data_IF_950877704288
#
_entry.id   IF_950877704288
#
_cell.length_a   1.000
_cell.length_b   1.000
_cell.length_c   1.000
_cell.angle_alpha   90.00
_cell.angle_beta   90.00
_cell.angle_gamma   90.00
#
_symmetry.space_group_name_H-M   'P 1'
#
loop_
_entity.id
_entity.type
_entity.pdbx_description
1 polymer ?
#
# COMPACT_ATOMS: atom_id res chain seq x y z
N UNK A 1 33.44 26.38 -28.16
CA UNK A 1 33.57 25.33 -29.06
C UNK A 1 32.50 25.20 -30.45
N UNK A 2 32.31 25.57 -30.80
CA UNK A 2 31.20 25.15 -31.63
C UNK A 2 31.10 24.30 -32.14
N UNK A 3 30.23 23.25 -32.05
CA UNK A 3 29.90 21.87 -32.32
C UNK A 3 29.99 22.12 -33.93
N UNK A 4 30.71 21.72 -34.87
CA UNK A 4 30.73 21.31 -36.09
C UNK A 4 29.54 20.86 -36.24
N UNK A 5 28.33 20.73 -37.06
CA UNK A 5 27.41 19.73 -37.61
C UNK A 5 27.90 18.59 -38.14
N UNK A 6 27.30 17.76 -37.82
CA UNK A 6 27.24 16.43 -38.15
C UNK A 6 27.20 16.14 -39.74
N UNK A 7 28.03 16.60 -40.90
CA UNK A 7 27.93 16.68 -42.02
C UNK A 7 29.18 16.02 -42.40
N UNK A 8 28.23 15.21 -43.38
CA UNK A 8 28.84 13.94 -44.67
C UNK A 8 31.04 14.74 -44.78
N UNK A 9 31.74 14.27 -44.45
CA UNK A 9 33.21 15.15 -44.73
C UNK A 9 33.34 16.46 -44.40
N UNK A 10 34.27 16.41 -43.54
CA UNK A 10 34.74 17.70 -42.83
C UNK A 10 35.95 18.15 -44.10
N UNK A 11 36.88 17.11 -44.10
CA UNK A 11 38.32 17.07 -45.32
C UNK A 11 38.55 16.03 -45.53
N UNK A 12 38.83 16.16 -47.06
CA UNK A 12 38.56 15.37 -48.09
C UNK A 12 39.68 14.25 -47.78
N UNK A 13 39.70 13.20 -48.34
CA UNK A 13 40.95 12.18 -47.70
C UNK A 13 40.93 11.36 -46.85
N UNK A 14 40.80 11.87 -45.62
CA UNK A 14 40.64 11.17 -44.21
C UNK A 14 39.23 10.38 -44.32
N UNK A 15 39.57 9.15 -43.45
CA UNK A 15 39.10 8.61 -42.55
C UNK A 15 38.38 8.94 -41.46
N UNK A 16 38.60 9.94 -40.90
CA UNK A 16 39.24 10.09 -39.72
C UNK A 16 37.76 11.95 -39.73
N UNK A 17 37.75 11.90 -40.61
CA UNK A 17 36.47 12.84 -41.00
C UNK A 17 34.88 12.65 -40.86
N UNK A 18 35.11 11.42 -40.87
CA UNK A 18 33.82 10.59 -40.77
C UNK A 18 33.34 10.04 -39.71
N UNK A 19 33.75 9.89 -38.62
CA UNK A 19 33.50 9.63 -37.55
C UNK A 19 32.58 8.21 -37.15
N UNK A 20 32.51 7.53 -38.05
CA UNK A 20 32.04 6.35 -38.68
C UNK A 20 33.40 5.11 -37.69
N UNK A 21 34.14 5.52 -37.69
CA UNK A 21 35.34 4.71 -36.96
C UNK A 21 34.97 4.22 -35.60
N UNK A 22 34.03 4.88 -34.84
CA UNK A 22 34.07 4.64 -33.38
C UNK A 22 32.70 3.48 -33.67
N UNK A 23 31.83 3.47 -34.00
CA UNK A 23 30.96 2.31 -34.92
C UNK A 23 31.95 0.45 -34.57
N UNK A 24 33.13 0.42 -34.62
CA UNK A 24 33.96 -0.22 -34.95
C UNK A 24 34.17 -1.09 -33.55
N UNK A 25 34.39 0.18 -32.53
CA UNK A 25 34.67 -0.35 -30.75
C UNK A 25 33.04 0.08 -30.47
N UNK A 26 32.39 1.05 -30.53
CA UNK A 26 30.74 1.35 -30.14
C UNK A 26 29.86 0.12 -30.27
N UNK A 27 28.99 -0.40 -29.42
CA UNK A 27 28.01 -0.73 -30.06
C UNK A 27 26.60 -0.51 -29.12
N UNK A 28 25.59 0.04 -30.06
CA UNK A 28 24.52 0.72 -29.38
C UNK A 28 23.76 -0.04 -28.35
N UNK A 29 23.47 0.18 -27.89
CA UNK A 29 22.89 -0.60 -26.67
C UNK A 29 21.48 0.02 -26.19
N UNK A 30 20.20 -1.03 -26.69
CA UNK A 30 19.29 -0.98 -26.45
C UNK A 30 18.97 -0.79 -24.72
N UNK A 31 18.24 0.56 -24.01
CA UNK A 31 18.09 0.26 -22.81
C UNK A 31 16.49 0.53 -22.88
N UNK A 32 15.82 -0.64 -22.46
CA UNK A 32 14.26 -1.02 -22.55
C UNK A 32 14.01 0.22 -21.24
N UNK A 33 13.17 1.35 -21.45
CA UNK A 33 12.63 2.09 -20.23
C UNK A 33 11.68 1.86 -19.51
N UNK A 34 10.62 1.82 -18.75
CA UNK A 34 9.85 1.66 -18.48
C UNK A 34 8.87 3.13 -18.24
N UNK A 35 8.07 3.09 -18.78
CA UNK A 35 7.12 4.30 -18.55
C UNK A 35 7.41 4.65 -16.84
N UNK A 36 6.69 6.01 -16.73
CA UNK A 36 6.76 6.45 -14.79
C UNK A 36 5.99 5.71 -14.57
N UNK A 37 4.62 5.58 -14.41
CA UNK A 37 3.66 5.17 -14.25
C UNK A 37 4.04 3.62 -13.51
N UNK A 38 4.67 2.67 -14.71
CA UNK A 38 5.15 1.44 -14.22
C UNK A 38 5.70 1.22 -13.19
N UNK A 39 7.00 2.18 -13.23
CA UNK A 39 8.22 1.95 -12.35
C UNK A 39 7.71 2.42 -10.85
N UNK A 40 7.08 3.77 -10.89
CA UNK A 40 6.15 4.33 -9.52
C UNK A 40 5.37 3.25 -9.11
N UNK A 41 4.55 2.73 -9.48
CA UNK A 41 3.45 0.96 -9.22
C UNK A 41 4.29 0.42 -8.15
N UNK A 42 3.83 0.43 -6.67
CA UNK A 42 4.71 -0.30 -5.63
C UNK A 42 4.01 -1.66 -5.22
N UNK A 43 3.10 -2.38 -6.49
CA UNK A 43 2.59 -3.58 -6.76
C UNK A 43 3.21 -3.90 -7.96
N UNK A 44 4.22 -3.10 -9.01
CA UNK A 44 4.74 -3.37 -9.87
C UNK A 44 3.93 -3.49 -10.83
N UNK A 45 2.44 -3.30 -11.36
CA UNK A 45 1.61 -3.28 -12.32
C UNK A 45 2.17 -2.76 -13.65
N UNK A 46 1.99 -3.73 -14.63
CA UNK A 46 2.24 -2.87 -16.00
C UNK A 46 1.24 -1.94 -16.54
N UNK A 47 0.89 -0.78 -15.53
CA UNK A 47 -0.23 -0.11 -16.48
C UNK A 47 -0.17 0.54 -17.76
N UNK A 48 0.91 0.56 -18.37
CA UNK A 48 0.63 1.02 -19.79
C UNK A 48 0.36 -0.46 -20.20
N UNK A 49 0.40 -1.41 -20.10
CA UNK A 49 -0.05 -2.56 -21.09
C UNK A 49 -1.48 -2.98 -20.80
N UNK A 50 -2.13 -2.42 -19.40
CA UNK A 50 -3.52 -2.72 -19.19
C UNK A 50 -4.00 -1.50 -20.18
N UNK A 51 -3.60 -0.39 -19.94
CA UNK A 51 -3.96 0.56 -20.29
C UNK A 51 -4.46 0.85 -21.96
N UNK A 52 -3.35 0.09 -22.92
CA UNK A 52 -3.58 0.25 -23.81
C UNK A 52 -5.04 -1.26 -24.39
N UNK A 53 -4.96 -2.15 -23.54
CA UNK A 53 -5.93 -3.35 -23.94
C UNK A 53 -7.40 -2.22 -23.53
N UNK A 54 -7.34 -1.82 -22.82
CA UNK A 54 -8.49 -0.56 -22.25
C UNK A 54 -8.95 0.66 -23.37
N UNK A 55 -8.18 1.08 -23.91
CA UNK A 55 -8.42 2.34 -24.81
C UNK A 55 -9.14 1.30 -25.81
N UNK A 56 -8.53 0.21 -26.33
CA UNK A 56 -9.25 -0.39 -27.66
C UNK A 56 -10.80 -1.07 -26.90
N UNK A 57 -10.85 -1.32 -25.93
CA UNK A 57 -12.09 -1.74 -25.64
C UNK A 57 -12.38 -3.14 -25.03
N UNK A 58 -10.96 -3.96 -25.32
CA UNK A 58 -10.83 -5.05 -24.69
C UNK A 58 -10.33 -5.05 -23.03
N UNK A 59 -12.05 -5.11 -22.72
CA UNK A 59 -11.70 -4.81 -21.04
C UNK A 59 -10.67 -6.37 -20.40
N UNK A 60 -11.77 -7.62 -21.17
CA UNK A 60 -10.62 -8.90 -20.69
C UNK A 60 -9.78 -8.88 -20.36
N UNK A 61 -9.14 -8.77 -21.28
CA UNK A 61 -7.48 -9.02 -21.16
C UNK A 61 -7.05 -7.74 -20.81
N UNK A 62 -7.38 -5.99 -20.80
CA UNK A 62 -6.71 -5.27 -19.72
C UNK A 62 -6.85 -5.64 -18.58
N UNK A 63 -8.02 -6.20 -17.95
CA UNK A 63 -8.33 -7.04 -16.59
C UNK A 63 -6.76 -8.23 -16.25
N UNK A 64 -6.82 -9.07 -17.45
CA UNK A 64 -5.64 -10.19 -17.10
C UNK A 64 -4.35 -9.78 -17.10
N UNK A 65 -4.12 -8.45 -17.80
CA UNK A 65 -3.37 -7.92 -17.76
C UNK A 65 -2.85 -7.37 -15.88
N UNK A 66 -3.63 -6.67 -15.41
CA UNK A 66 -3.39 -6.49 -14.00
C UNK A 66 -3.77 -7.47 -13.57
N UNK A 67 -4.24 -8.23 -13.08
CA UNK A 67 -3.96 -9.43 -12.50
C UNK A 67 -3.03 -10.23 -12.45
N UNK A 68 -1.98 -10.35 -13.50
CA UNK A 68 -0.60 -10.44 -13.34
C UNK A 68 0.10 -10.57 -11.96
N UNK A 69 -0.20 -9.14 -12.24
CA UNK A 69 0.49 -8.74 -10.61
C UNK A 69 -0.06 -7.94 -9.54
N UNK A 70 -1.42 -7.72 -9.62
CA UNK A 70 -2.20 -7.41 -8.68
C UNK A 70 -3.84 -7.80 -8.60
N UNK A 71 -3.89 -8.83 -7.62
CA UNK A 71 -5.00 -9.83 -7.46
C UNK A 71 -6.50 -8.88 -7.32
N UNK A 72 -6.49 -7.63 -6.95
CA UNK A 72 -7.29 -6.63 -5.74
C UNK A 72 -7.47 -5.55 -7.18
N UNK A 73 -7.88 -5.52 -8.11
CA UNK A 73 -8.08 -4.64 -9.00
C UNK A 73 -9.27 -3.34 -8.94
N UNK A 74 -10.09 -3.88 -8.06
CA UNK A 74 -11.41 -3.48 -7.98
C UNK A 74 -11.42 -2.80 -6.40
N UNK A 75 -11.02 -3.38 -5.68
CA UNK A 75 -10.24 -2.48 -4.25
C UNK A 75 -9.02 -1.50 -4.49
N UNK A 76 -8.00 -2.09 -5.00
CA UNK A 76 -7.00 -0.68 -5.33
C UNK A 76 -7.58 0.38 -5.99
N UNK A 77 -8.46 0.48 -7.12
CA UNK A 77 -9.32 1.08 -7.49
C UNK A 77 -10.21 2.11 -6.40
N UNK A 78 -10.43 1.95 -5.26
CA UNK A 78 -10.85 2.70 -4.42
C UNK A 78 -9.84 3.28 -3.45
N UNK A 79 -8.94 2.31 -2.89
CA UNK A 79 -8.23 2.35 -1.58
C UNK A 79 -6.58 2.89 -2.31
N UNK A 80 -6.14 2.81 -3.74
CA UNK A 80 -4.70 2.98 -3.62
C UNK A 80 -4.17 4.55 -3.53
N UNK A 81 -3.09 4.98 -3.86
CA UNK A 81 -2.54 6.30 -3.30
C UNK A 81 -2.60 7.28 -4.53
N UNK A 82 -2.47 6.38 -5.79
CA UNK A 82 -2.24 6.66 -7.06
C UNK A 82 -1.12 7.36 -7.31
N UNK A 83 0.78 6.93 -7.10
CA UNK A 83 1.44 7.20 -7.12
C UNK A 83 1.98 7.04 -8.60
N UNK A 84 1.41 5.83 -9.69
CA UNK A 84 1.15 5.94 -10.89
C UNK A 84 1.17 6.99 -11.19
N UNK A 85 0.05 8.31 -11.35
CA UNK A 85 -0.70 9.00 -11.79
C UNK A 85 0.76 10.23 -11.18
N UNK A 86 0.97 10.56 -10.18
CA UNK A 86 1.79 11.58 -9.90
C UNK A 86 3.20 11.79 -10.62
N UNK A 87 3.34 10.31 -11.48
CA UNK A 87 4.59 10.15 -11.89
C UNK A 87 4.08 10.01 -13.48
N UNK A 88 3.34 10.31 -14.06
CA UNK A 88 2.72 10.00 -15.38
C UNK A 88 3.12 11.47 -15.96
N UNK A 89 3.75 11.19 -17.22
CA UNK A 89 4.58 12.18 -18.12
C UNK A 89 3.66 13.13 -18.93
N UNK A 90 2.22 12.27 -18.78
CA UNK A 90 1.47 13.35 -19.32
C UNK A 90 0.85 14.13 -18.57
N UNK A 91 1.24 14.63 -16.64
CA UNK A 91 0.90 15.55 -16.28
C UNK A 91 1.49 16.67 -16.71
N UNK A 92 2.86 16.48 -17.01
CA UNK A 92 3.66 17.49 -17.56
C UNK A 92 3.53 18.47 -18.99
N UNK A 93 2.02 17.80 -19.46
CA UNK A 93 1.45 18.52 -20.48
C UNK A 93 0.30 18.68 -20.16
N UNK A 94 -0.75 18.51 -19.66
CA UNK A 94 -1.83 18.90 -19.32
C UNK A 94 -2.31 18.36 -17.94
N UNK A 95 -3.08 17.13 -17.82
CA UNK A 95 -3.59 16.41 -17.15
C UNK A 95 -2.96 14.66 -16.79
N UNK A 96 -2.70 14.54 -15.67
CA UNK A 96 -2.60 12.52 -15.65
C UNK A 96 -3.46 12.47 -16.20
N UNK A 97 -2.83 10.76 -16.53
CA UNK A 97 -4.03 9.99 -16.86
C UNK A 97 -4.50 9.34 -16.02
N UNK A 98 -6.27 8.88 -15.93
CA UNK A 98 -6.86 8.42 -14.88
C UNK A 98 -6.52 6.84 -14.42
N UNK A 99 -5.63 6.68 -14.30
CA UNK A 99 -5.23 5.08 -14.21
C UNK A 99 -5.89 4.76 -13.30
N UNK A 100 -6.31 5.24 -12.35
CA UNK A 100 -6.94 4.85 -11.00
C UNK A 100 -8.29 4.19 -11.36
N UNK A 101 -8.93 5.37 -12.04
CA UNK A 101 -10.48 5.38 -12.64
C UNK A 101 -10.42 3.86 -13.69
N UNK A 102 -9.58 4.32 -14.26
CA UNK A 102 -9.53 2.87 -15.13
C UNK A 102 -9.10 1.52 -14.64
N UNK A 103 -8.60 1.40 -13.72
CA UNK A 103 -8.03 0.00 -12.72
C UNK A 103 -9.80 -0.30 -11.98
N UNK A 104 -10.59 0.61 -11.17
CA UNK A 104 -11.44 0.46 -10.68
C UNK A 104 -12.45 -0.15 -11.78
N UNK A 105 -12.85 1.17 -12.66
CA UNK A 105 -13.77 0.36 -13.57
C UNK A 105 -13.47 -1.22 -14.34
N UNK A 106 -11.84 -1.68 -14.34
CA UNK A 106 -12.15 -2.72 -15.18
C UNK A 106 -12.10 -3.93 -14.08
N UNK A 107 -11.93 -3.38 -12.65
CA UNK A 107 -11.96 -4.62 -11.21
C UNK A 107 -13.48 -4.92 -11.29
N UNK A 108 -14.52 -3.42 -11.08
CA UNK A 108 -15.68 -3.74 -10.92
C UNK A 108 -16.40 -4.47 -12.19
N UNK A 109 -16.14 -4.12 -13.19
CA UNK A 109 -16.69 -4.81 -14.92
C UNK A 109 -16.26 -6.10 -14.74
N UNK A 110 -15.28 -6.73 -14.04
CA UNK A 110 -14.63 -7.90 -14.03
C UNK A 110 -15.42 -9.29 -12.81
N UNK A 111 -16.32 -8.16 -12.15
CA UNK A 111 -16.54 -8.73 -10.83
C UNK A 111 -18.06 -8.72 -11.23
N UNK A 112 -18.88 -7.60 -11.92
CA UNK A 112 -19.95 -7.93 -12.50
C UNK A 112 -20.11 -9.13 -13.54
N UNK A 113 -18.92 -9.05 -14.44
CA UNK A 113 -19.03 -10.44 -15.26
C UNK A 113 -18.55 -12.03 -14.85
N UNK A 114 -17.98 -11.69 -13.88
CA UNK A 114 -17.89 -13.13 -12.94
C UNK A 114 -16.77 -13.75 -13.35
N UNK A 115 -15.70 -13.06 -13.97
CA UNK A 115 -14.11 -13.24 -14.77
C UNK A 115 -13.87 -13.76 -13.31
N UNK A 116 -13.07 -15.27 -13.83
CA UNK A 116 -12.15 -15.91 -12.80
C UNK A 116 -10.77 -15.91 -12.91
N UNK A 117 -9.99 -16.40 -11.98
CA UNK A 117 -8.29 -16.17 -12.67
C UNK A 117 -7.90 -17.63 -13.35
N UNK A 118 -6.70 -17.43 -13.94
CA UNK A 118 -6.17 -18.39 -14.69
C UNK A 118 -5.42 -19.76 -13.44
N UNK A 119 -6.45 -20.87 -13.68
CA UNK A 119 -5.98 -21.90 -12.56
C UNK A 119 -4.11 -22.20 -13.24
N UNK A 120 -3.49 -22.56 -11.86
CA UNK A 120 -2.02 -23.42 -12.76
C UNK A 120 -2.34 -24.67 -13.59
N UNK A 121 -1.64 -24.97 -14.46
CA UNK A 121 -1.92 -25.90 -15.62
C UNK A 121 -1.22 -27.45 -14.56
N UNK A 122 -0.18 -27.26 -13.49
CA UNK A 122 0.68 -28.14 -13.38
C UNK A 122 0.87 -27.63 -11.38
N UNK A 123 0.97 -28.51 -11.08
CA UNK A 123 1.10 -28.84 -9.19
C UNK A 123 2.70 -29.07 -9.26
N UNK A 124 3.28 -27.75 -8.34
CA UNK A 124 4.50 -28.17 -7.47
C UNK A 124 5.03 -29.11 -7.17
N UNK A 125 3.77 -29.91 -6.28
CA UNK A 125 3.62 -30.46 -4.74
C UNK A 125 4.49 -30.10 -4.12
N UNK A 126 4.29 -29.05 -3.51
CA UNK A 126 5.07 -27.64 -2.54
C UNK A 126 4.11 -27.38 -1.81
N UNK A 127 4.18 -27.07 -0.49
CA UNK A 127 3.20 -26.77 0.53
C UNK A 127 3.38 -25.55 1.25
N UNK A 128 2.98 -24.26 1.32
CA UNK A 128 3.80 -23.27 2.45
C UNK A 128 2.60 -22.41 2.72
N UNK A 129 3.00 -22.38 3.93
CA UNK A 129 2.07 -21.62 5.02
C UNK A 129 2.03 -19.95 4.70
N UNK A 130 0.95 -19.48 4.63
CA UNK A 130 0.91 -17.87 4.58
C UNK A 130 0.69 -17.86 6.19
N UNK A 131 0.98 -16.64 6.94
CA UNK A 131 0.26 -16.29 8.18
C UNK A 131 -0.10 -14.59 7.82
N UNK A 132 -1.30 -14.87 8.16
CA UNK A 132 -2.27 -13.56 7.94
C UNK A 132 -2.92 -13.24 6.65
N UNK A 133 -3.67 -12.96 6.43
CA UNK A 133 -5.29 -13.16 5.14
C UNK A 133 -4.99 -11.45 5.26
N UNK A 134 -4.51 -10.82 5.57
CA UNK A 134 -4.13 -9.19 4.88
C UNK A 134 -3.46 -9.01 3.34
N UNK A 135 -3.85 -7.99 2.82
CA UNK A 135 -3.02 -7.68 1.65
C UNK A 135 -1.93 -8.11 1.21
N UNK A 136 -0.94 -8.46 2.06
CA UNK A 136 0.49 -8.84 2.04
C UNK A 136 0.20 -10.40 1.72
N UNK A 137 -0.41 -10.90 2.26
CA UNK A 137 -0.56 -12.79 3.02
C UNK A 137 -1.52 -12.97 1.25
N UNK A 138 -2.56 -12.29 1.41
CA UNK A 138 -3.53 -12.45 0.26
C UNK A 138 -2.69 -12.54 -1.46
N UNK A 139 -2.08 -11.70 -1.62
CA UNK A 139 -1.15 -11.35 -2.83
C UNK A 139 -0.23 -12.64 -2.83
N UNK A 140 0.32 -13.12 -1.79
CA UNK A 140 1.37 -14.07 -1.73
C UNK A 140 0.52 -15.07 -2.21
N UNK A 141 -0.24 -15.29 -1.39
CA UNK A 141 -1.54 -16.92 -1.46
C UNK A 141 -1.56 -16.75 -2.90
N UNK A 142 -1.84 -15.84 -3.47
CA UNK A 142 -2.77 -16.03 -5.02
C UNK A 142 -1.42 -15.83 -5.88
N UNK A 143 -0.55 -15.56 -5.89
CA UNK A 143 0.74 -15.87 -6.59
C UNK A 143 1.35 -17.19 -6.29
N UNK A 144 1.45 -17.78 -5.50
CA UNK A 144 1.97 -18.90 -5.24
C UNK A 144 0.97 -19.81 -5.68
N UNK A 145 -0.49 -19.66 -5.56
CA UNK A 145 -1.56 -20.76 -6.07
C UNK A 145 -1.40 -21.02 -7.77
N UNK A 146 -1.23 -19.37 -8.04
CA UNK A 146 -0.45 -19.59 -9.61
C UNK A 146 0.55 -20.40 -10.51
N UNK A 147 1.57 -20.13 -9.22
CA UNK A 147 2.94 -21.07 -9.30
C UNK A 147 2.28 -22.61 -9.28
N UNK A 148 0.96 -23.18 -8.82
CA UNK A 148 1.18 -24.67 -8.25
C UNK A 148 0.97 -24.99 -7.13
N UNK A 149 1.56 -24.36 -6.59
CA UNK A 149 1.25 -24.52 -4.67
C UNK A 149 0.71 -24.77 -4.47
N UNK A 150 0.46 -25.39 -3.19
CA UNK A 150 -0.94 -26.16 -2.37
C UNK A 150 -0.42 -25.03 -1.01
N UNK A 151 -1.52 -23.55 -1.39
CA UNK A 151 -1.32 -22.49 -0.21
C UNK A 151 -2.37 -22.59 1.10
N UNK A 152 -2.07 -23.19 2.03
CA UNK A 152 -2.81 -22.79 3.18
C UNK A 152 -2.40 -21.17 3.81
N UNK A 153 -3.36 -20.31 3.82
CA UNK A 153 -3.78 -19.59 4.56
C UNK A 153 -4.48 -19.22 6.16
N UNK A 154 -3.43 -18.83 7.51
CA UNK A 154 -4.09 -18.97 8.50
C UNK A 154 -3.76 -17.80 8.90
N UNK A 155 -4.99 -17.19 9.81
CA UNK A 155 -5.42 -15.75 10.88
C UNK A 155 -6.16 -15.60 11.35
N UNK A 156 -5.97 -14.96 12.83
CA UNK A 156 -6.65 -14.96 13.79
C UNK A 156 -7.81 -14.26 13.66
N UNK A 157 -8.55 -13.44 12.85
CA UNK A 157 -9.67 -12.82 12.74
C UNK A 157 -10.74 -13.83 12.02
N UNK A 158 -11.85 -13.35 11.68
CA UNK A 158 -13.13 -14.29 11.54
C UNK A 158 -13.22 -14.04 10.18
N UNK A 159 -12.68 -13.21 9.59
CA UNK A 159 -12.89 -12.66 8.08
C UNK A 159 -11.34 -12.30 7.60
N UNK A 160 -10.89 -12.89 6.28
CA UNK A 160 -9.89 -12.10 5.41
C UNK A 160 -9.89 -10.75 5.13
N UNK A 161 -9.05 -10.07 4.74
CA UNK A 161 -8.96 -9.04 4.30
C UNK A 161 -7.65 -7.81 5.23
N UNK A 162 -7.44 -8.24 6.33
CA UNK A 162 -6.67 -7.76 7.40
C UNK A 162 -7.00 -5.94 7.38
N UNK A 163 -5.97 -5.09 7.25
CA UNK A 163 -6.43 -3.94 7.10
C UNK A 163 -6.96 -3.16 6.18
N UNK A 164 -7.35 -4.34 4.79
CA UNK A 164 -8.25 -3.64 4.28
C UNK A 164 -10.16 -3.66 4.73
N UNK A 165 -10.10 -4.97 5.40
CA UNK A 165 -11.41 -4.77 5.99
C UNK A 165 -11.36 -4.20 7.42
N UNK A 166 -10.58 -4.64 8.43
CA UNK A 166 -10.75 -3.97 9.95
C UNK A 166 -10.66 -2.50 10.19
N UNK A 167 -9.50 -2.13 9.07
CA UNK A 167 -9.03 -0.85 8.65
C UNK A 167 -9.28 0.35 7.71
N UNK A 168 -9.61 -0.10 7.32
CA UNK A 168 -10.27 0.83 5.54
C UNK A 168 -11.73 1.10 6.04
N UNK A 169 -12.60 2.24 6.07
CA UNK A 169 -13.91 2.33 6.58
C UNK A 169 -14.95 1.35 5.28
N UNK A 170 -15.92 1.21 5.64
CA UNK A 170 -17.41 0.39 4.87
C UNK A 170 -17.43 1.29 3.49
N UNK A 171 -17.63 2.96 3.70
CA UNK A 171 -17.60 3.99 2.35
C UNK A 171 -16.25 3.95 1.75
N UNK A 172 -15.47 3.49 2.18
CA UNK A 172 -14.10 3.93 1.35
C UNK A 172 -13.96 2.29 0.53
N UNK A 173 -14.05 1.70 1.17
CA UNK A 173 -14.08 0.11 0.36
C UNK A 173 -15.21 -0.86 0.91
N UNK A 174 -16.31 -0.90 0.16
CA UNK A 174 -17.36 -1.87 0.24
C UNK A 174 -17.12 -3.21 0.24
N UNK A 175 -17.93 -4.08 1.94
CA UNK A 175 -17.05 -5.54 1.65
C UNK A 175 -17.31 -6.62 0.95
N UNK A 176 -18.83 -6.50 0.50
CA UNK A 176 -18.53 -7.32 -0.93
C UNK A 176 -17.84 -7.23 -2.27
N UNK A 177 -17.83 -5.73 -2.45
CA UNK A 177 -15.99 -5.49 -3.61
C UNK A 177 -14.99 -6.55 -2.66
N UNK A 178 -14.78 -6.70 -1.32
CA UNK A 178 -13.81 -7.12 -1.11
C UNK A 178 -13.94 -8.26 -0.71
N UNK A 179 -14.73 -8.76 -0.67
CA UNK A 179 -15.14 -10.44 -0.04
C UNK A 179 -15.24 -11.27 -1.82
N UNK A 180 -15.93 -10.47 -2.88
CA UNK A 180 -15.52 -10.96 -4.11
C UNK A 180 -13.95 -11.52 -4.96
N UNK A 181 -13.14 -10.32 -4.21
CA UNK A 181 -12.09 -10.40 -5.09
C UNK A 181 -11.40 -11.62 -3.91
N UNK A 182 -11.84 -11.85 -2.80
CA UNK A 182 -11.04 -12.74 -2.10
C UNK A 182 -11.71 -14.31 -2.19
N UNK A 183 -12.71 -14.27 -2.84
CA UNK A 183 -13.53 -15.24 -2.97
C UNK A 183 -12.57 -15.85 -4.64
N UNK A 184 -12.33 -14.66 -5.38
CA UNK A 184 -11.69 -15.58 -6.42
C UNK A 184 -10.16 -16.24 -6.22
N UNK A 185 -9.33 -15.63 -5.00
CA UNK A 185 -8.24 -16.47 -4.65
C UNK A 185 -8.59 -17.56 -4.08
N UNK A 186 -9.50 -17.91 -3.12
CA UNK A 186 -10.39 -19.28 -2.39
C UNK A 186 -10.35 -20.13 -3.73
N UNK A 187 -10.87 -19.68 -5.41
CA UNK A 187 -11.54 -20.54 -6.30
C UNK A 187 -10.02 -20.49 -6.87
N UNK A 188 -8.66 -20.49 -6.42
CA UNK A 188 -7.60 -21.25 -6.71
C UNK A 188 -7.09 -22.50 -6.72
N UNK A 189 -8.20 -22.66 -5.06
CA UNK A 189 -7.52 -23.98 -4.28
C UNK A 189 -6.41 -23.63 -3.16
N UNK A 190 -6.79 -22.21 -3.02
CA UNK A 190 -6.33 -21.68 -1.67
C UNK A 190 -7.06 -22.08 -0.53
N UNK A 191 -6.59 -22.67 0.57
CA UNK A 191 -7.24 -23.08 2.00
C UNK A 191 -7.40 -21.89 3.12
N UNK A 192 -8.46 -21.49 3.05
CA UNK A 192 -8.73 -20.08 3.98
C UNK A 192 -8.90 -21.17 5.56
N UNK A 193 -7.88 -21.05 6.70
CA UNK A 193 -7.81 -21.34 8.46
C UNK A 193 -8.14 -20.14 9.12
N UNK A 194 -9.28 -19.36 9.49
CA UNK A 194 -9.50 -18.60 9.63
C UNK A 194 -9.91 -18.91 11.16
N UNK A 195 -9.95 -17.43 12.14
CA UNK A 195 -10.12 -17.61 13.50
C UNK A 195 -9.19 -18.69 13.91
N UNK A 196 -8.08 -18.88 13.26
CA UNK A 196 -6.91 -19.59 13.83
C UNK A 196 -5.22 -18.60 13.95
N UNK A 197 -5.40 -18.60 14.95
CA UNK A 197 -4.08 -17.67 15.37
C UNK A 197 -3.29 -18.14 15.70
N UNK A 198 -1.76 -18.34 14.98
CA UNK A 198 -0.67 -18.79 15.03
C UNK A 198 0.15 -18.64 15.89
N UNK A 199 0.57 -19.01 17.13
CA UNK A 199 0.75 -18.41 18.23
C UNK A 199 2.86 -18.85 18.28
N UNK A 200 3.00 -19.83 17.45
CA UNK A 200 4.10 -20.69 17.66
C UNK A 200 4.48 -21.07 16.27
N UNK A 201 5.76 -20.01 15.54
CA UNK A 201 5.58 -20.47 14.24
C UNK A 201 6.52 -21.76 13.96
N UNK A 202 7.42 -22.18 15.16
CA UNK A 202 8.34 -23.41 15.23
C UNK A 202 7.46 -24.54 15.21
N UNK A 203 6.30 -24.43 15.56
CA UNK A 203 5.46 -25.73 15.91
C UNK A 203 4.48 -25.72 14.83
N UNK A 204 4.13 -24.84 14.43
CA UNK A 204 3.13 -24.65 13.37
C UNK A 204 4.11 -25.50 11.61
N UNK A 205 4.94 -24.75 11.87
CA UNK A 205 5.95 -25.17 10.27
C UNK A 205 6.23 -26.97 10.91
N UNK A 206 6.43 -27.58 11.72
CA UNK A 206 7.31 -28.54 12.21
C UNK A 206 5.54 -29.56 11.76
N UNK A 207 4.75 -29.67 12.42
CA UNK A 207 3.31 -30.07 12.22
C UNK A 207 2.68 -30.02 11.14
N UNK A 208 2.76 -29.08 10.24
CA UNK A 208 2.50 -29.01 9.11
C UNK A 208 3.03 -29.38 8.03
N UNK A 209 4.24 -29.51 7.86
CA UNK A 209 4.80 -30.35 7.01
C UNK A 209 5.01 -29.19 6.16
N UNK A 210 4.98 -28.19 6.08
CA UNK A 210 5.39 -26.78 5.03
C UNK A 210 6.69 -26.60 4.61
N UNK A 211 6.89 -26.85 3.26
CA UNK A 211 8.33 -26.38 2.77
C UNK A 211 8.62 -24.76 2.88
N UNK A 212 7.85 -24.01 3.20
CA UNK A 212 8.15 -22.35 3.10
C UNK A 212 6.85 -22.05 3.97
N UNK A 213 7.50 -20.58 4.45
CA UNK A 213 6.36 -20.19 5.11
C UNK A 213 6.40 -18.15 4.48
N UNK A 214 5.54 -17.57 4.38
CA UNK A 214 5.24 -16.17 4.30
C UNK A 214 4.38 -15.64 5.65
N UNK A 215 5.42 -14.59 6.14
CA UNK A 215 4.55 -14.16 7.20
C UNK A 215 4.31 -12.51 6.86
N UNK A 216 2.93 -12.20 6.96
CA UNK A 216 2.15 -11.02 6.45
C UNK A 216 1.60 -10.44 7.44
N UNK A 217 1.48 -10.71 8.95
CA UNK A 217 0.24 -10.40 9.63
C UNK A 217 0.47 -8.95 10.09
N UNK A 218 1.16 -8.11 9.40
CA UNK A 218 0.84 -6.51 9.26
C UNK A 218 1.02 -5.77 10.89
N UNK A 219 0.69 -4.98 11.05
CA UNK A 219 0.92 -3.93 12.33
C UNK A 219 -0.80 -3.56 12.84
N UNK A 220 -1.30 -4.33 14.13
CA UNK A 220 -2.36 -4.59 14.13
C UNK A 220 -2.62 -3.93 15.71
N UNK A 221 -1.33 -3.84 16.34
CA UNK A 221 -1.68 -3.48 18.09
C UNK A 221 -1.37 -1.60 17.45
N UNK A 222 -2.34 -1.02 18.37
CA UNK A 222 -2.00 0.62 18.40
C UNK A 222 -1.30 0.43 19.46
N UNK A 223 -0.17 1.69 18.82
CA UNK A 223 0.54 2.53 19.73
C UNK A 223 -0.37 3.00 20.90
N UNK A 224 0.67 3.21 22.12
CA UNK A 224 -0.18 3.65 22.96
C UNK A 224 1.09 4.71 23.44
N UNK A 225 0.31 6.41 23.67
CA UNK A 225 0.74 7.25 24.49
C UNK A 225 0.21 7.35 25.22
N UNK A 226 0.86 7.53 26.68
CA UNK A 226 0.59 8.18 28.03
C UNK A 226 -0.21 9.56 28.07
N UNK A 227 -1.44 9.69 28.03
CA UNK A 227 -2.12 10.95 28.09
C UNK A 227 -2.16 10.96 29.66
N UNK A 228 -1.94 11.91 30.13
CA UNK A 228 -3.19 12.30 31.51
C UNK A 228 -4.42 11.89 31.38
N UNK A 229 -5.19 11.39 31.83
CA UNK A 229 -6.35 10.74 32.22
C UNK A 229 -6.80 10.51 33.06
N UNK A 230 -8.34 11.59 33.64
CA UNK A 230 -8.94 10.75 34.78
C UNK A 230 -9.52 9.70 34.61
N UNK A 231 -9.99 9.33 35.93
CA UNK A 231 -10.93 7.91 35.57
C UNK A 231 -12.27 7.77 34.73
N UNK A 232 -12.63 9.19 34.63
CA UNK A 232 -13.90 8.94 33.66
C UNK A 232 -13.50 9.32 32.22
N UNK A 233 -12.36 9.66 32.00
CA UNK A 233 -12.32 9.77 30.10
C UNK A 233 -12.39 8.68 29.69
N UNK A 234 -13.20 8.98 28.46
CA UNK A 234 -13.57 7.94 27.29
C UNK A 234 -12.28 7.81 26.32
N UNK A 235 -11.20 6.99 26.76
CA UNK A 235 -9.84 6.87 25.63
C UNK A 235 -10.23 5.48 25.16
N UNK A 236 -10.21 5.78 23.62
CA UNK A 236 -10.35 4.41 22.45
C UNK A 236 -8.79 4.69 21.73
N UNK A 237 -8.51 3.77 21.14
CA UNK A 237 -7.66 3.61 19.62
C UNK A 237 -8.42 3.42 18.67
N UNK A 238 -8.05 4.03 17.64
CA UNK A 238 -8.29 4.20 16.33
C UNK A 238 -8.73 2.71 15.99
N UNK A 239 -7.69 1.40 15.60
CA UNK A 239 -8.07 0.62 15.49
C UNK A 239 -8.67 -0.11 15.69
N UNK A 240 -9.25 -0.39 17.09
CA UNK A 240 -10.63 -0.89 17.82
C UNK A 240 -11.41 0.06 17.29
N UNK A 241 -11.71 1.28 17.35
CA UNK A 241 -13.16 1.70 16.85
C UNK A 241 -13.42 0.94 15.45
N UNK A 242 -12.56 0.97 14.44
CA UNK A 242 -12.30 0.70 13.22
C UNK A 242 -12.91 -0.28 13.09
N UNK A 243 -12.51 -1.66 13.58
CA UNK A 243 -12.54 -2.58 13.91
C UNK A 243 -14.02 -2.53 13.93
N UNK A 244 -14.23 -2.31 15.46
CA UNK A 244 -15.73 -2.55 15.59
C UNK A 244 -16.70 -2.44 15.40
N UNK A 245 -16.61 -1.17 14.15
CA UNK A 245 -17.46 -0.86 12.85
C UNK A 245 -17.91 -2.19 11.69
N UNK A 246 -17.26 -3.33 11.58
CA UNK A 246 -17.38 -4.83 11.34
C UNK A 246 -18.33 -5.47 12.06
N UNK A 247 -18.82 -5.03 13.40
CA UNK A 247 -19.70 -5.70 14.12
C UNK A 247 -20.95 -5.44 13.89
N UNK A 248 -22.08 -5.84 14.61
CA UNK A 248 -23.63 -5.35 14.56
C UNK A 248 -23.62 -4.14 15.39
N UNK A 249 -23.07 -3.64 16.35
CA UNK A 249 -23.07 -3.16 17.46
C UNK A 249 -21.93 -1.59 16.82
N UNK A 250 -22.07 -0.37 16.48
CA UNK A 250 -21.37 0.72 16.53
C UNK A 250 -21.01 1.02 17.27
N UNK A 251 -19.42 1.71 17.05
CA UNK A 251 -18.93 2.19 18.81
C UNK A 251 -19.57 3.12 19.18
N UNK A 252 -19.72 3.54 20.36
CA UNK A 252 -20.61 4.64 21.20
C UNK A 252 -19.33 5.77 21.28
N UNK A 253 -19.36 6.47 20.52
CA UNK A 253 -18.28 7.55 20.65
C UNK A 253 -19.00 8.75 21.32
N UNK A 254 -20.24 8.76 21.15
CA UNK A 254 -21.00 10.27 21.54
C UNK A 254 -21.07 11.10 20.61
N UNK A 255 -21.33 12.66 21.14
CA UNK A 255 -21.75 13.60 20.12
C UNK A 255 -20.70 14.09 19.79
N UNK A 256 -19.33 14.70 20.67
CA UNK A 256 -18.10 15.65 20.17
C UNK A 256 -16.98 14.52 20.38
N UNK A 257 -16.18 14.43 19.67
CA UNK A 257 -15.45 13.29 19.24
C UNK A 257 -13.76 14.08 19.12
N UNK A 258 -12.82 13.97 20.03
CA UNK A 258 -11.29 14.20 19.64
C UNK A 258 -10.66 13.21 19.23
N UNK A 259 -10.24 13.53 17.64
CA UNK A 259 -9.33 12.47 16.96
C UNK A 259 -8.04 12.85 17.33
N UNK A 260 -6.47 11.76 17.85
CA UNK A 260 -5.61 12.59 18.37
C UNK A 260 -4.82 12.02 17.39
N UNK A 261 -4.01 12.90 16.25
CA UNK A 261 -3.50 11.88 15.30
C UNK A 261 -3.23 12.78 14.26
N UNK A 262 -2.26 12.54 13.39
CA UNK A 262 -2.67 13.63 11.99
C UNK A 262 -2.16 12.55 10.36
N UNK A 263 -2.39 11.17 10.71
CA UNK A 263 -2.38 9.98 9.78
C UNK A 263 -3.56 9.74 9.12
N UNK A 264 -3.56 8.54 7.87
CA UNK A 264 -4.79 8.36 7.58
C UNK A 264 -5.70 7.40 8.34
N UNK A 265 -5.20 6.74 9.16
CA UNK A 265 -6.03 6.13 10.75
C UNK A 265 -6.79 7.42 10.95
N UNK A 266 -5.91 8.57 11.28
CA UNK A 266 -7.36 9.65 12.07
C UNK A 266 -7.70 10.28 11.20
N UNK A 267 -7.53 10.40 10.12
CA UNK A 267 -8.90 11.66 8.61
C UNK A 267 -9.88 9.90 8.70
N UNK A 268 -9.68 8.96 8.39
CA UNK A 268 -10.35 7.41 8.64
C UNK A 268 -11.41 7.62 9.60
N UNK A 269 -10.91 7.71 11.03
CA UNK A 269 -11.52 7.63 11.79
C UNK A 269 -12.65 8.95 12.02
N UNK A 270 -11.89 10.07 12.05
CA UNK A 270 -13.07 11.19 11.94
C UNK A 270 -13.71 11.77 10.72
N UNK A 271 -13.62 10.74 10.02
CA UNK A 271 -14.54 10.77 8.64
C UNK A 271 -15.76 10.08 8.98
N UNK A 272 -15.55 8.96 9.81
CA UNK A 272 -16.21 8.03 10.09
C UNK A 272 -17.17 8.20 11.59
N UNK A 273 -16.16 9.04 12.50
CA UNK A 273 -17.16 9.67 13.10
C UNK A 273 -18.11 10.90 13.09
N UNK A 274 -17.69 11.09 12.20
CA UNK A 274 -18.84 12.45 11.44
C UNK A 274 -20.06 11.90 10.46
N UNK A 275 -19.93 10.42 10.15
CA UNK A 275 -21.11 9.53 9.55
C UNK A 275 -21.68 9.13 10.23
N UNK A 276 -21.23 9.04 11.77
CA UNK A 276 -22.42 8.00 12.66
C UNK A 276 -22.65 9.35 13.43
N UNK A 277 -22.66 10.99 12.70
CA UNK A 277 -23.74 12.26 13.12
C UNK A 277 -22.83 12.78 14.30
N UNK A 278 -21.31 12.46 14.87
CA UNK A 278 -20.97 13.25 15.34
C UNK A 278 -19.90 14.26 15.06
N UNK A 279 -19.23 15.09 15.90
CA UNK A 279 -18.83 16.67 15.80
C UNK A 279 -17.37 16.07 16.14
N UNK A 280 -16.75 15.59 15.18
CA UNK A 280 -15.45 15.21 15.33
C UNK A 280 -14.06 16.33 15.12
N UNK A 281 -13.30 16.53 15.90
CA UNK A 281 -12.26 17.15 16.22
C UNK A 281 -10.92 16.78 15.31
N UNK A 282 -10.31 16.82 14.61
CA UNK A 282 -8.78 16.14 14.68
C UNK A 282 -7.55 17.51 15.42
N UNK A 283 -7.03 16.89 16.25
CA UNK A 283 -5.68 17.23 16.80
C UNK A 283 -4.44 16.85 16.69
N UNK A 284 -3.80 17.69 15.83
CA UNK A 284 -2.43 17.35 15.20
C UNK A 284 -1.24 18.06 15.85
N UNK A 285 -0.09 17.25 16.42
CA UNK A 285 1.34 18.33 16.96
C UNK A 285 1.99 19.53 15.72
N UNK A 286 2.17 19.21 14.56
CA UNK A 286 2.64 19.99 13.57
C UNK A 286 1.39 20.46 12.73
N UNK A 287 1.81 21.16 11.47
CA UNK A 287 1.20 21.83 10.52
C UNK A 287 0.69 20.69 9.60
N UNK A 288 -0.23 21.23 9.08
CA UNK A 288 -0.74 20.48 7.59
C UNK A 288 -0.21 19.91 6.74
N UNK A 289 0.77 20.48 6.30
CA UNK A 289 1.41 20.05 5.20
C UNK A 289 2.75 18.89 5.75
N UNK A 290 3.42 19.06 6.90
CA UNK A 290 3.31 17.57 8.22
C UNK A 290 2.65 16.85 8.42
N UNK A 291 1.74 17.10 7.94
CA UNK A 291 0.41 15.68 8.57
C UNK A 291 1.27 14.20 7.24
N UNK A 292 0.93 13.84 8.07
CA UNK A 292 1.36 12.01 6.99
C UNK A 292 0.04 11.57 6.34
N UNK A 293 -1.02 11.54 6.62
CA UNK A 293 -2.18 11.97 6.02
C UNK A 293 -2.00 12.42 4.59
N UNK A 294 -2.69 11.45 3.82
CA UNK A 294 -2.74 12.27 2.61
C UNK A 294 -3.27 13.87 2.26
N UNK A 295 -2.67 14.80 1.25
CA UNK A 295 -3.53 16.15 1.33
C UNK A 295 -5.06 16.22 0.87
N UNK A 296 -4.97 15.38 -0.48
CA UNK A 296 -6.62 15.05 -0.64
C UNK A 296 -7.52 14.69 0.27
N UNK A 297 -6.87 13.53 1.21
CA UNK A 297 -8.02 12.75 2.29
C UNK A 297 -8.20 13.81 3.22
N UNK A 298 -7.36 14.91 3.44
CA UNK A 298 -7.47 15.88 4.56
C UNK A 298 -8.35 16.70 3.97
N UNK A 299 -8.13 16.72 2.93
CA UNK A 299 -9.39 17.99 1.93
C UNK A 299 -10.97 17.20 2.01
N UNK A 300 -11.05 16.39 1.45
CA UNK A 300 -12.28 15.83 1.88
C UNK A 300 -12.75 15.83 3.24
N UNK A 301 -12.02 15.52 4.27
CA UNK A 301 -12.56 15.29 5.38
C UNK A 301 -12.85 16.51 5.91
N UNK A 302 -12.07 17.51 5.33
CA UNK A 302 -12.59 19.23 5.77
C UNK A 302 -13.83 19.29 5.19
N UNK A 303 -14.31 19.11 4.18
CA UNK A 303 -15.06 19.35 2.81
C UNK A 303 -16.69 18.86 3.49
N UNK A 304 -16.00 17.41 3.86
CA UNK A 304 -17.29 17.01 5.08
C UNK A 304 -17.75 17.45 6.08
N UNK A 305 -16.81 18.34 6.63
CA UNK A 305 -16.79 19.34 8.28
C UNK A 305 -16.37 18.61 9.21
N UNK A 306 -15.57 18.13 9.02
CA UNK A 306 -14.34 17.05 10.18
C UNK A 306 -13.37 18.94 10.63
N UNK A 307 -13.38 18.99 11.59
CA UNK A 307 -12.71 20.61 12.30
C UNK A 307 -11.24 19.86 12.30
N UNK A 308 -10.56 20.44 11.78
CA UNK A 308 -8.85 20.67 11.96
C UNK A 308 -8.07 21.02 13.02
N UNK A 309 -7.34 20.99 13.72
CA UNK A 309 -6.15 21.55 14.78
C UNK A 309 -5.02 21.36 14.72
N UNK A 310 -4.39 22.05 14.27
CA UNK A 310 -2.54 21.95 13.71
C UNK A 310 -2.20 22.34 14.88
N UNK A 311 -0.64 22.35 15.02
CA UNK A 311 0.48 22.85 16.27
C UNK A 311 -0.58 22.46 17.87
N UNK A 312 -0.84 21.53 17.80
CA UNK A 312 -2.13 21.12 19.28
C UNK A 312 -1.28 19.57 19.42
N UNK A 313 -1.69 20.06 20.70
CA UNK A 313 -1.19 18.35 21.19
C UNK A 313 -2.33 18.15 23.11
N UNK A 314 -2.72 16.79 23.34
CA UNK A 314 -3.64 17.35 24.47
C UNK A 314 -2.51 16.81 25.41
N UNK A 315 -2.84 18.02 26.62
CA UNK A 315 -1.87 17.64 27.60
C UNK A 315 -2.68 17.09 28.80
N UNK A 316 -4.33 16.82 28.90
CA UNK A 316 -4.98 16.37 29.75
C UNK A 316 -6.23 15.89 28.97
N UNK A 317 -7.03 14.85 29.80
CA UNK A 317 -8.65 14.23 29.22
C UNK A 317 -8.99 13.76 30.64
N UNK A 318 -10.22 14.46 30.79
CA UNK A 318 -11.47 14.62 31.95
C UNK A 318 -12.91 14.15 31.36
N UNK A 319 -13.47 13.37 31.95
CA UNK A 319 -15.08 13.37 31.88
C UNK A 319 -15.26 14.75 31.40
N UNK A 320 -16.34 14.76 30.02
CA UNK A 320 -16.82 15.67 29.03
C UNK A 320 -15.72 16.48 28.68
N UNK A 321 -14.14 16.77 29.10
CA UNK A 321 -13.08 18.15 29.02
C UNK A 321 -11.94 17.68 28.27
N UNK A 322 -11.28 18.25 27.48
CA UNK A 322 -9.62 18.16 26.86
C UNK A 322 -9.07 18.92 27.51
N UNK A 323 -7.91 19.47 28.01
CA UNK A 323 -7.08 20.30 28.32
C UNK A 323 -6.38 20.05 26.95
N UNK A 324 -6.07 21.16 25.51
CA UNK A 324 -5.29 20.95 24.74
C UNK A 324 -4.33 21.98 24.86
N UNK A 325 -3.01 21.88 24.52
CA UNK A 325 -1.75 22.86 24.11
C UNK A 325 -1.29 23.13 23.41
N UNK A 326 -1.63 24.20 23.00
CA UNK A 326 -0.64 25.07 21.63
C UNK A 326 0.58 24.56 21.40
N UNK A 327 1.02 24.33 19.98
CA UNK A 327 2.57 23.71 19.87
C UNK A 327 2.95 24.82 19.13
N UNK A 328 4.52 25.15 18.96
CA UNK A 328 5.40 25.79 18.18
C UNK A 328 6.26 24.38 17.41
N UNK A 329 6.76 25.17 16.18
CA UNK A 329 7.90 23.90 15.48
C UNK A 329 9.18 25.16 15.75
N UNK A 330 10.31 23.85 16.29
CA UNK A 330 11.72 24.69 16.63
C UNK A 330 12.52 24.46 15.34
N UNK A 331 13.47 25.14 15.21
CA UNK A 331 14.54 25.53 14.31
C UNK A 331 14.50 24.42 13.53
N UNK A 332 14.67 23.19 14.04
CA UNK A 332 14.70 21.86 13.78
C UNK A 332 13.54 21.44 13.00
N UNK A 333 12.45 22.07 13.22
CA UNK A 333 11.16 21.78 12.77
C UNK A 333 10.43 20.64 13.74
N UNK A 334 10.97 20.47 14.62
CA UNK A 334 10.27 19.62 15.59
C UNK A 334 9.38 20.23 16.67
N UNK A 335 8.13 19.70 16.86
CA UNK A 335 7.11 20.48 17.60
C UNK A 335 7.56 20.53 19.23
N UNK A 336 7.44 21.81 19.83
CA UNK A 336 7.35 22.15 20.96
C UNK A 336 6.47 22.67 21.88
N UNK A 337 5.99 22.43 23.11
CA UNK A 337 4.91 23.21 23.50
C UNK A 337 5.45 24.57 23.75
N UNK A 338 4.23 25.12 24.18
CA UNK A 338 4.03 27.28 23.88
C UNK A 338 4.05 27.44 25.38
N UNK A 339 3.03 26.63 26.55
CA UNK A 339 2.30 27.00 27.51
C UNK A 339 1.39 27.60 27.62
N UNK A 340 0.65 27.46 26.23
CA UNK A 340 -0.54 28.05 25.89
C UNK A 340 -1.72 27.14 26.12
N UNK A 341 -2.72 27.00 26.77
CA UNK A 341 -3.63 26.23 26.81
C UNK A 341 -5.44 26.79 26.68
N UNK A 342 -6.39 25.72 26.18
CA UNK A 342 -7.27 25.52 25.94
C UNK A 342 -8.40 24.57 25.96
N UNK A 343 -9.39 24.49 26.88
CA UNK A 343 -10.21 24.06 26.82
C UNK A 343 -11.26 23.45 26.12
N UNK A 344 -11.91 21.91 25.36
CA UNK A 344 -12.89 21.94 24.46
C UNK A 344 -13.51 20.59 25.11
N UNK A 345 -15.05 20.68 25.19
CA UNK A 345 -15.45 19.71 25.35
C UNK A 345 -15.18 18.48 24.80
N UNK A 346 -15.45 17.50 24.90
CA UNK A 346 -15.32 15.99 24.45
C UNK A 346 -16.13 14.68 25.05
N UNK A 347 -16.84 14.07 24.26
CA UNK A 347 -17.24 12.62 24.92
C UNK A 347 -16.12 11.85 24.72
N UNK A 348 -15.66 11.93 23.92
CA UNK A 348 -14.43 10.82 23.50
C UNK A 348 -13.27 11.09 23.28
N UNK A 349 -12.16 10.65 23.46
CA UNK A 349 -11.22 10.40 22.56
C UNK A 349 -10.55 9.33 21.59
N UNK A 350 -10.41 9.59 21.00
CA UNK A 350 -9.38 8.40 19.99
C UNK A 350 -8.13 8.86 19.65
N UNK A 351 -7.03 7.81 19.77
CA UNK A 351 -6.24 7.75 19.56
C UNK A 351 -5.48 7.10 18.48
N UNK A 352 -4.91 7.91 17.10
CA UNK A 352 -4.45 7.84 16.24
C UNK A 352 -3.43 8.04 16.29
N UNK A 353 -1.84 7.40 16.97
CA UNK A 353 -0.62 7.55 16.87
C UNK A 353 -0.23 6.70 16.09
N UNK A 354 -0.52 5.73 15.56
CA UNK A 354 0.45 4.59 14.84
C UNK A 354 0.00 3.55 15.52
N UNK A 355 0.78 2.30 14.83
CA UNK A 355 0.81 0.86 15.00
C UNK A 355 1.74 0.15 15.07
N UNK A 356 1.51 -0.86 15.80
CA UNK A 356 3.03 -2.06 15.98
C UNK A 356 2.43 -2.93 15.75
N UNK A 357 3.87 -4.26 15.27
CA UNK A 357 3.39 -5.15 15.01
C UNK A 357 3.03 -6.34 16.21
N UNK A 358 2.80 -7.20 16.25
CA UNK A 358 2.93 -8.64 17.05
C UNK A 358 3.49 -9.60 16.31
N UNK A 359 4.65 -9.58 17.59
CA UNK A 359 5.71 -10.66 16.63
C UNK A 359 6.39 -11.69 18.04
N UNK A 360 5.57 -11.55 18.85
CA UNK A 360 5.96 -12.61 20.12
C UNK A 360 5.31 -14.18 19.57
N UNK A 361 4.86 -14.50 18.64
CA UNK A 361 4.94 -15.62 18.11
C UNK A 361 6.14 -16.21 17.03
N UNK A 362 7.11 -15.44 17.06
CA UNK A 362 8.38 -15.62 16.57
C UNK A 362 9.49 -16.12 17.20
N UNK A 363 8.99 -15.70 18.89
CA UNK A 363 10.11 -16.42 19.77
C UNK A 363 10.42 -17.64 19.67
N UNK A 364 11.75 -18.17 19.68
CA UNK A 364 12.49 -19.58 19.37
C UNK A 364 12.71 -19.51 17.88
N UNK A 365 12.36 -18.73 16.94
CA UNK A 365 12.98 -19.02 15.92
C UNK A 365 14.80 -17.97 15.44
N UNK A 366 15.68 -18.98 15.47
CA UNK A 366 16.99 -18.85 15.58
C UNK A 366 17.45 -17.80 14.00
N UNK A 367 18.26 -16.84 14.30
CA UNK A 367 18.47 -15.64 12.69
C UNK A 367 17.44 -15.30 12.17
N UNK A 368 16.51 -15.00 12.93
CA UNK A 368 15.88 -13.92 12.43
C UNK A 368 16.20 -12.32 13.54
N UNK A 369 16.10 -11.39 12.64
CA UNK A 369 16.28 -10.35 12.68
C UNK A 369 15.55 -9.36 13.09
N UNK A 370 15.84 -8.76 13.62
CA UNK A 370 14.14 -7.80 13.70
C UNK A 370 14.86 -5.78 14.50
N UNK A 371 14.36 -5.13 13.47
CA UNK A 371 14.82 -3.97 13.85
C UNK A 371 13.53 -2.61 14.38
N UNK A 372 13.25 -2.00 15.28
CA UNK A 372 12.35 -0.72 15.40
C UNK A 372 11.06 -1.63 15.32
N UNK A 373 10.67 -3.20 16.03
CA UNK A 373 10.01 -3.76 15.81
C UNK A 373 9.03 -4.01 14.67
N UNK A 374 10.11 -4.56 13.59
CA UNK A 374 9.66 -4.75 12.49
C UNK A 374 11.06 -5.66 12.11
N UNK A 375 10.31 -7.07 11.25
CA UNK A 375 10.88 -7.85 10.87
C UNK A 375 12.02 -7.53 9.53
N UNK A 376 13.48 -7.96 9.84
CA UNK A 376 14.33 -7.42 8.92
C UNK A 376 14.17 -8.56 7.64
N UNK A 377 14.27 -7.90 6.29
CA UNK A 377 14.32 -9.51 5.24
C UNK A 377 15.33 -8.31 3.91
N UNK A 378 15.89 -9.15 3.33
CA UNK A 378 16.17 -8.97 2.11
C UNK A 378 15.82 -8.49 1.41
N UNK A 379 16.51 -8.00 -0.40
CA UNK A 379 15.69 -7.95 -1.55
C UNK A 379 14.73 -8.66 -2.00
N UNK A 380 14.95 -10.14 -1.66
CA UNK A 380 14.31 -11.64 -1.79
C UNK A 380 12.69 -11.61 -1.05
N UNK A 381 12.68 -10.93 -0.07
CA UNK A 381 11.80 -10.68 1.00
C UNK A 381 11.99 -11.82 2.00
N UNK A 382 13.23 -12.47 1.92
CA UNK A 382 13.60 -14.05 2.91
C UNK A 382 13.89 -12.85 4.35
N UNK A 383 13.63 -13.66 5.02
CA UNK A 383 14.11 -13.28 6.78
C UNK A 383 15.66 -13.79 6.80
N UNK A 384 16.67 -13.37 7.66
CA UNK A 384 17.56 -14.09 8.14
C UNK A 384 17.68 -15.59 8.20
N UNK A 385 16.25 -16.07 8.71
CA UNK A 385 16.15 -17.91 8.78
C UNK A 385 15.66 -18.42 7.08
N UNK A 386 16.17 -19.12 6.60
CA UNK A 386 16.04 -20.22 4.80
C UNK A 386 14.72 -20.45 5.17
N UNK A 387 14.08 -19.76 4.13
CA UNK A 387 12.23 -20.73 3.71
C UNK A 387 11.25 -19.78 4.60
N UNK A 388 11.89 -18.92 5.15
CA UNK A 388 10.95 -17.82 6.27
C UNK A 388 10.98 -16.56 5.22
N UNK A 389 10.09 -15.84 4.51
CA UNK A 389 9.42 -14.69 4.15
C UNK A 389 8.89 -13.99 4.96
N UNK A 390 9.09 -12.78 4.65
CA UNK A 390 7.98 -11.52 5.25
C UNK A 390 7.75 -10.42 4.45
N UNK A 391 6.29 -9.68 4.80
CA UNK A 391 5.92 -9.01 4.02
C UNK A 391 4.92 -8.14 4.41
N UNK A 392 4.30 -6.82 3.83
CA UNK A 392 3.43 -5.92 4.55
C UNK A 392 3.96 -4.81 5.50
N UNK A 393 3.06 -4.52 6.38
CA UNK A 393 3.10 -3.53 7.45
C UNK A 393 4.30 -4.31 8.68
N UNK A 394 4.46 -5.36 8.70
CA UNK A 394 5.99 -6.15 9.17
C UNK A 394 7.10 -6.34 9.01
N UNK A 395 7.29 -5.34 7.99
CA UNK A 395 8.81 -5.56 7.45
C UNK A 395 8.80 -3.57 7.77
N UNK A 396 10.43 -3.27 7.46
CA UNK A 396 10.33 -1.78 7.37
C UNK A 396 9.93 -1.13 5.51
N UNK A 397 9.24 -0.13 6.13
CA UNK A 397 8.96 0.64 4.75
C UNK A 397 7.82 1.50 5.03
N UNK A 398 7.19 1.53 3.71
CA UNK A 398 6.01 2.31 3.77
C UNK A 398 4.63 1.73 4.00
N UNK A 399 3.61 1.53 4.87
CA UNK A 399 2.69 0.97 5.10
C UNK A 399 1.66 1.50 4.74
N UNK A 400 1.14 0.50 3.46
CA UNK A 400 -0.03 1.02 2.41
C UNK A 400 -0.38 -0.05 1.71
N UNK A 401 -2.04 -0.53 1.19
CA UNK A 401 -2.22 -1.80 0.54
C UNK A 401 -1.49 -1.47 -0.64
N UNK A 402 -1.13 -1.47 -1.25
CA UNK A 402 -0.45 -1.30 -2.80
C UNK A 402 1.14 -1.79 -2.69
N UNK A 403 1.82 -1.19 -1.68
CA UNK A 403 2.83 -1.71 -1.07
C UNK A 403 2.99 -3.32 -0.63
N UNK A 404 2.27 -3.52 0.41
CA UNK A 404 1.41 -4.62 0.79
C UNK A 404 1.31 -5.69 -0.34
N UNK A 405 0.22 -5.46 -1.29
CA UNK A 405 0.45 -5.72 -2.48
C UNK A 405 1.82 -6.89 -2.86
N UNK A 406 2.65 -5.26 -3.64
CA UNK A 406 4.01 -5.78 -4.27
C UNK A 406 5.11 -6.75 -3.34
N UNK A 407 4.90 -7.03 -1.97
CA UNK A 407 5.67 -7.49 -1.12
C UNK A 407 5.15 -8.82 -1.28
N UNK A 408 3.90 -9.28 -1.02
CA UNK A 408 3.15 -10.47 -1.23
C UNK A 408 3.89 -11.08 -2.96
N UNK A 409 3.59 -10.40 -3.94
CA UNK A 409 4.15 -10.91 -5.23
C UNK A 409 5.57 -11.54 -5.46
N UNK A 410 6.45 -9.94 -4.63
CA UNK A 410 7.82 -10.53 -4.68
C UNK A 410 8.17 -11.35 -3.87
N UNK A 411 7.48 -11.79 -2.51
CA UNK A 411 8.29 -12.92 -2.12
C UNK A 411 7.91 -14.52 -2.50
N UNK A 412 6.23 -14.02 -3.21
CA UNK A 412 5.83 -15.45 -3.51
C UNK A 412 6.68 -15.98 -4.74
N UNK A 413 7.28 -14.85 -5.89
CA UNK A 413 8.74 -15.24 -6.95
C UNK A 413 9.99 -16.27 -6.13
N UNK A 414 10.09 -15.00 -5.08
CA UNK A 414 11.39 -15.72 -3.91
C UNK A 414 11.13 -16.84 -3.68
N UNK A 415 10.00 -17.39 -3.40
CA UNK A 415 9.64 -18.38 -2.61
C UNK A 415 9.19 -19.98 -3.61
N UNK A 416 8.58 -19.75 -4.37
CA UNK A 416 8.74 -20.59 -5.98
C UNK A 416 10.37 -20.93 -6.38
N UNK A 417 11.41 -19.30 -6.44
CA UNK A 417 12.64 -19.99 -6.42
C UNK A 417 13.27 -21.01 -5.53
N UNK A 418 13.36 -20.39 -5.07
CA UNK A 418 13.66 -21.19 -3.60
C UNK A 418 13.56 -22.82 -2.92
N UNK A 419 11.98 -22.62 -3.54
CA UNK A 419 11.53 -24.20 -3.33
C UNK A 419 12.00 -24.82 -4.65
N UNK A 420 12.06 -24.68 -6.00
CA UNK A 420 12.89 -25.18 -7.01
C UNK A 420 14.88 -24.90 -7.06
N UNK A 421 14.88 -24.62 -5.97
CA UNK A 421 16.46 -24.43 -5.96
C UNK A 421 17.17 -23.71 -7.34
N UNK A 422 16.64 -22.56 -7.63
CA UNK A 422 16.61 -21.74 -8.42
C UNK A 422 17.68 -20.42 -7.85
N UNK A 423 17.84 -19.82 -8.40
CA UNK A 423 18.36 -18.48 -7.95
C UNK A 423 17.31 -17.54 -7.41
N UNK A 424 17.55 -16.57 -6.53
CA UNK A 424 16.52 -15.99 -6.10
C UNK A 424 16.52 -14.94 -7.19
N UNK A 425 15.31 -14.40 -7.58
CA UNK A 425 15.05 -13.15 -9.08
C UNK A 425 15.78 -11.63 -7.96
N UNK A 426 16.45 -11.18 -8.80
CA UNK A 426 17.29 -9.92 -8.00
C UNK A 426 16.39 -8.67 -8.38
N UNK A 427 16.29 -7.77 -7.32
CA UNK A 427 15.61 -6.47 -7.79
C UNK A 427 15.25 -6.12 -9.09
N UNK A 428 14.52 -6.11 -10.02
CA UNK A 428 14.49 -4.87 -11.24
C UNK A 428 14.84 -4.21 -11.00
N UNK A 429 15.48 -3.42 -11.55
CA UNK A 429 16.32 -1.93 -11.48
C UNK A 429 15.39 -1.33 -12.53
N UNK A 430 13.94 -0.80 -12.22
CA UNK A 430 13.41 0.23 -13.11
C UNK A 430 13.59 1.59 -13.50
N UNK A 431 14.21 1.78 -14.31
CA UNK A 431 14.93 2.88 -14.94
C UNK A 431 13.65 3.65 -15.64
N UNK A 432 13.04 4.70 -15.36
CA UNK A 432 11.78 5.52 -16.03
C UNK A 432 12.37 6.26 -17.29
N UNK A 433 11.24 6.23 -18.26
CA UNK A 433 11.45 6.96 -19.26
C UNK A 433 10.76 8.73 -18.87
N UNK A 434 11.91 9.47 -18.79
CA UNK A 434 10.93 10.60 -17.64
C UNK A 434 10.63 11.42 -18.96
N UNK A 435 10.11 12.71 -18.64
CA UNK A 435 9.46 13.34 -19.67
C UNK A 435 10.49 14.35 -20.39
N UNK A 436 11.92 14.45 -19.57
CA UNK A 436 12.68 15.49 -20.22
C UNK A 436 13.65 14.18 -21.44
N UNK A 437 13.63 13.52 -21.60
CA UNK A 437 14.20 11.96 -22.29
C UNK A 437 13.20 11.57 -23.29
N UNK A 438 11.76 12.69 -23.31
CA UNK A 438 10.86 12.22 -24.48
C UNK A 438 10.80 12.96 -25.84
N UNK A 439 11.13 12.87 -26.96
CA UNK A 439 10.40 14.15 -27.61
C UNK A 439 9.39 14.50 -27.89
N UNK A 440 8.82 15.85 -27.35
CA UNK A 440 7.67 15.92 -26.92
C UNK A 440 7.20 17.53 -28.06
N UNK A 441 8.26 17.86 -28.80
CA UNK A 441 8.02 19.03 -30.01
C UNK A 441 6.88 18.86 -30.37
N UNK A 442 6.35 17.90 -31.29
CA UNK A 442 5.42 17.64 -31.86
C UNK A 442 4.04 17.50 -31.48
N UNK A 443 3.93 17.51 -29.74
CA UNK A 443 3.04 18.03 -29.10
C UNK A 443 2.37 19.34 -28.21
N UNK A 444 3.82 20.42 -28.93
CA UNK A 444 3.73 21.17 -28.23
C UNK A 444 2.20 22.40 -28.54
N UNK A 445 1.70 22.38 -29.77
CA UNK A 445 0.40 22.35 -30.06
C UNK A 445 -0.65 22.26 -30.48
N UNK A 446 -0.94 21.01 -29.33
CA UNK A 446 -1.77 20.17 -29.39
C UNK A 446 -2.99 20.54 -28.17
N UNK A 447 -3.80 20.65 -28.40
CA UNK A 447 -5.14 21.25 -27.53
C UNK A 447 -4.66 20.38 -25.82
N UNK A 448 -4.77 21.18 -24.68
CA UNK A 448 -5.06 20.42 -23.65
C UNK A 448 -6.30 19.64 -23.29
N UNK A 449 -6.11 18.78 -22.95
CA UNK A 449 -7.05 17.76 -22.46
C UNK A 449 -7.28 17.98 -20.94
N UNK A 450 -8.03 18.38 -20.31
CA UNK A 450 -9.24 18.31 -19.36
C UNK A 450 -9.55 16.90 -18.51
N UNK A 451 -9.00 16.15 -17.69
CA UNK A 451 -9.52 14.67 -17.26
C UNK A 451 -11.46 15.34 -16.55
N UNK A 452 -11.88 14.18 -17.26
CA UNK A 452 -13.25 14.32 -16.66
C UNK A 452 -13.25 13.59 -14.96
N UNK A 453 -13.70 14.44 -14.39
CA UNK A 453 -14.27 14.20 -13.12
C UNK A 453 -15.40 13.43 -12.66
N UNK A 454 -15.06 12.22 -12.07
CA UNK A 454 -16.39 11.56 -11.64
C UNK A 454 -17.14 11.92 -10.39
#
# INVERSE_FOLDING_TARGET
>A
MSSKPFAITLDVGTSLANRTGSWRTLRPVYVNRLPPCNAKCPAGEQCQAWLYHAESGDYRHAWEKIVEDNPFPACMGRVCYHTCESACNRGELDESVGINAVERFLGDHALENGWSFKKPETKSGKRVLVVGAGPAGLSAAYHLARMGHEVCVRDGAKAAGGMMRYGIPKYRLPREVLDKEIARIAELGVKFELSREVTDLAAEMKEGGFDAVFLGVGASLARRAYIPAGDAAHVLDAVTVLRSMEGEEQPLLGRRVVVYGGGNTAIDVARTAKRLGAEPLVVYRRTRERAPAHQFEIEEAIEEGVHMKWLSTIAHADEGEIRIEKMKLDESGRPVPTGEFETVSADSVVLALGQETNLKFLEGIDDLQMENGSVVVDGSMMTGCPGIFAGGDMVPGERNVTVAIGHGKRAARSIDAWLAGRPMPAAEERQPATFGRLNTWYYADAPKSVRPQL
#
